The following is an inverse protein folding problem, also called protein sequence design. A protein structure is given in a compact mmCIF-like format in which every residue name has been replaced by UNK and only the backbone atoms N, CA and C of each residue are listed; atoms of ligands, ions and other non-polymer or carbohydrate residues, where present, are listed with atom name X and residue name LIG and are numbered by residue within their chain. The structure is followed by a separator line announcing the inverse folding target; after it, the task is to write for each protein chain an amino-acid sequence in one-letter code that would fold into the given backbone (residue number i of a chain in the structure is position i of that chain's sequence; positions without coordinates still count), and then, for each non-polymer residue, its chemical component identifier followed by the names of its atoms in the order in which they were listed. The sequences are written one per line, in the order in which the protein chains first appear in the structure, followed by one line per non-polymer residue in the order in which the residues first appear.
data_IF_871586640375
#
_entry.id   IF_871586640375
#
_cell.length_a   1.000
_cell.length_b   1.000
_cell.length_c   1.000
_cell.angle_alpha   90.00
_cell.angle_beta   90.00
_cell.angle_gamma   90.00
#
_symmetry.space_group_name_H-M   'P 1'
#
loop_
_entity.id
_entity.type
_entity.pdbx_description
1 polymer ?
#
# COMPACT_ATOMS: atom_id res chain seq x y z
N UNK A 1 7.38 2.04 -4.19
CA UNK A 1 5.68 2.70 -4.35
C UNK A 1 4.79 2.01 -5.52
N UNK A 2 3.59 0.95 -5.29
CA UNK A 2 2.80 1.26 -6.22
C UNK A 2 1.96 2.74 -6.61
N UNK A 3 2.49 2.60 -7.60
CA UNK A 3 2.06 4.50 -7.49
C UNK A 3 0.60 4.62 -8.29
N UNK A 4 0.52 3.50 -9.25
CA UNK A 4 -0.44 3.73 -10.02
C UNK A 4 -2.07 3.46 -9.14
N UNK A 5 -1.82 2.24 -8.43
CA UNK A 5 -2.77 1.98 -7.21
C UNK A 5 -3.51 3.42 -6.73
N UNK A 6 -2.65 3.75 -6.12
CA UNK A 6 -2.74 5.14 -5.16
C UNK A 6 -3.44 6.20 -6.03
N UNK A 7 -2.90 6.78 -7.18
CA UNK A 7 -3.43 7.38 -7.92
C UNK A 7 -5.02 7.09 -7.90
N UNK A 8 -5.32 5.46 -9.06
CA UNK A 8 -6.59 4.75 -8.72
C UNK A 8 -7.44 5.16 -7.77
N UNK A 9 -6.96 5.33 -6.56
CA UNK A 9 -7.84 4.93 -5.24
C UNK A 9 -8.10 6.93 -5.03
N UNK A 10 -7.26 7.59 -4.90
CA UNK A 10 -7.81 8.80 -4.48
C UNK A 10 -8.68 9.55 -5.03
N UNK A 11 -8.76 8.85 -7.21
CA UNK A 11 -9.61 9.21 -7.92
C UNK A 11 -11.02 9.11 -7.70
N UNK A 12 -10.79 7.37 -7.36
CA UNK A 12 -12.40 6.70 -6.83
C UNK A 12 -13.43 7.56 -5.82
N UNK A 13 -12.02 7.37 -4.39
CA UNK A 13 -12.31 8.81 -3.41
C UNK A 13 -13.26 10.02 -3.65
N UNK A 14 -11.97 10.80 -4.50
CA UNK A 14 -12.91 12.05 -5.01
C UNK A 14 -14.08 11.72 -5.91
N UNK A 15 -14.36 11.03 -6.58
CA UNK A 15 -15.41 10.97 -7.72
C UNK A 15 -16.74 10.25 -6.34
N UNK A 16 -16.39 9.82 -5.71
CA UNK A 16 -17.38 8.81 -4.36
C UNK A 16 -17.97 10.16 -3.47
N UNK A 17 -16.88 11.15 -3.56
CA UNK A 17 -17.27 12.21 -2.59
C UNK A 17 -18.33 13.40 -3.28
N UNK A 18 -18.08 13.72 -4.78
CA UNK A 18 -19.13 14.32 -5.52
C UNK A 18 -20.10 13.46 -5.99
N UNK A 19 -20.18 12.43 -5.58
CA UNK A 19 -21.70 11.57 -6.01
C UNK A 19 -22.33 11.35 -4.51
N UNK A 20 -21.94 11.86 -3.44
CA UNK A 20 -22.29 11.55 -2.09
C UNK A 20 -22.33 10.47 -1.62
N UNK A 21 -21.25 9.46 -2.03
CA UNK A 21 -21.26 8.32 -1.94
C UNK A 21 -19.98 8.22 -0.42
N UNK A 22 -20.19 8.51 0.51
CA UNK A 22 -19.95 8.62 1.53
C UNK A 22 -18.80 7.69 2.20
N UNK A 23 -19.64 6.46 2.07
CA UNK A 23 -19.01 5.02 2.57
C UNK A 23 -18.12 4.16 1.48
N UNK A 24 -17.99 4.67 0.14
CA UNK A 24 -17.30 4.30 -0.85
C UNK A 24 -16.19 5.21 -0.37
N UNK A 25 -16.02 6.63 -0.61
CA UNK A 25 -14.91 7.60 -0.23
C UNK A 25 -13.75 6.98 0.75
N UNK A 26 -15.06 6.92 2.12
CA UNK A 26 -14.10 6.62 3.32
C UNK A 26 -13.92 4.99 2.78
N UNK A 27 -14.03 3.99 1.94
CA UNK A 27 -13.45 2.60 2.01
C UNK A 27 -12.17 2.95 0.68
N UNK A 28 -12.22 3.83 -0.21
CA UNK A 28 -11.11 3.67 -0.72
C UNK A 28 -9.94 5.12 -0.09
N UNK A 29 -10.14 6.14 0.78
CA UNK A 29 -9.38 6.64 1.75
C UNK A 29 -8.40 5.21 3.12
N UNK A 30 -9.46 4.84 3.18
CA UNK A 30 -8.51 3.58 3.98
C UNK A 30 -8.39 2.16 3.00
N UNK A 31 -8.54 1.99 1.60
CA UNK A 31 -7.54 1.47 0.69
C UNK A 31 -6.04 1.79 0.91
N UNK A 32 -6.30 3.14 0.57
CA UNK A 32 -5.22 3.89 0.18
C UNK A 32 -4.40 3.85 1.18
N UNK A 33 -4.83 4.40 2.62
CA UNK A 33 -4.02 4.01 3.95
C UNK A 33 -3.66 2.65 4.00
N UNK A 34 -4.07 2.05 4.07
CA UNK A 34 -3.01 0.27 3.87
C UNK A 34 -2.12 0.21 2.52
N UNK A 35 -2.45 0.34 1.55
CA UNK A 35 -1.30 0.48 0.74
C UNK A 35 0.15 1.00 0.70
N UNK A 36 -0.18 2.55 1.63
CA UNK A 36 0.93 3.26 2.51
C UNK A 36 1.59 2.60 2.92
N UNK A 37 1.11 1.75 3.92
CA UNK A 37 1.48 1.17 5.19
C UNK A 37 2.39 0.11 4.67
N UNK A 38 1.65 -0.96 3.40
CA UNK A 38 2.37 -2.01 2.80
C UNK A 38 3.67 -1.87 2.30
N UNK A 39 3.61 -0.62 1.75
CA UNK A 39 4.75 0.01 0.98
C UNK A 39 5.98 0.68 1.88
N UNK A 40 5.33 1.48 2.99
CA UNK A 40 6.35 1.24 4.01
C UNK A 40 6.88 -0.16 4.84
N UNK A 41 5.99 -0.80 4.98
CA UNK A 41 6.68 -2.10 5.68
C UNK A 41 7.42 -3.05 4.19
N UNK A 42 7.14 -2.83 3.34
CA UNK A 42 8.25 -3.56 1.78
C UNK A 42 9.61 -2.42 1.70
N UNK A 43 9.06 -1.44 1.99
CA UNK A 43 10.04 -0.60 2.42
C UNK A 43 11.52 -1.03 3.59
N UNK A 44 11.01 -0.93 4.74
CA UNK A 44 11.47 -1.83 5.93
C UNK A 44 11.78 -2.76 6.09
N UNK A 45 11.29 -4.02 4.78
CA UNK A 45 11.68 -5.25 4.80
C UNK A 45 12.92 -4.57 3.71
N UNK A 46 13.19 -3.97 2.83
CA UNK A 46 14.30 -3.83 2.00
C UNK A 46 15.28 -2.97 2.54
N UNK A 47 15.02 -2.28 3.60
CA UNK A 47 16.03 -1.90 4.10
C UNK A 47 16.47 -2.49 5.67
N UNK A 48 15.94 -3.22 6.18
CA UNK A 48 16.18 -4.46 7.30
C UNK A 48 17.28 -5.53 5.52
N UNK A 49 18.31 -5.38 5.29
CA UNK A 49 19.10 -6.55 4.16
C UNK A 49 19.00 -7.46 4.89
N UNK A 50 18.10 -8.00 4.26
CA UNK A 50 18.40 -9.84 4.11
C UNK A 50 19.57 -9.78 3.36
N UNK A 51 20.84 -10.15 4.06
CA UNK A 51 21.86 -10.60 3.33
C UNK A 51 21.25 -12.13 3.29
N UNK A 52 21.12 -12.65 2.08
CA UNK A 52 20.56 -13.75 1.50
C UNK A 52 22.25 -14.52 1.53
N UNK A 53 22.07 -14.66 2.90
CA UNK A 53 24.20 -15.75 2.25
C UNK A 53 24.44 -16.67 3.64
N UNK A 54 23.81 -17.04 4.85
CA UNK A 54 23.63 -17.84 5.71
C UNK A 54 22.23 -19.02 5.58
N UNK A 55 21.77 -19.47 4.74
CA UNK A 55 20.84 -20.21 4.69
C UNK A 55 21.16 -21.72 3.88
N UNK A 56 22.50 -21.82 3.62
CA UNK A 56 22.95 -23.12 2.98
C UNK A 56 24.29 -23.21 3.95
N UNK A 57 24.23 -23.52 5.09
CA UNK A 57 25.26 -24.68 5.58
C UNK A 57 24.38 -25.40 7.27
N UNK A 58 23.61 -26.05 6.88
CA UNK A 58 23.20 -27.06 7.75
C UNK A 58 22.69 -28.63 7.30
N UNK A 59 23.02 -29.30 6.18
CA UNK A 59 22.48 -30.25 6.22
C UNK A 59 23.99 -31.30 6.15
#
# INVERSE_FOLDING_TARGET
MLTHLHHVLQRAEYSAVQDGRRSQAANYAQLRKVLCMDARSMEDASASGLKATELDQAA
#
